data_IF_276893539734
#
_entry.id   IF_276893539734
#
_cell.length_a   1.000
_cell.length_b   1.000
_cell.length_c   1.000
_cell.angle_alpha   90.00
_cell.angle_beta   90.00
_cell.angle_gamma   90.00
#
_symmetry.space_group_name_H-M   'P 1'
#
loop_
_entity.id
_entity.type
_entity.pdbx_description
1 polymer ?
#
# COMPACT_ATOMS: atom_id res chain seq x y z
N UNK A 1 11.35 6.84 -10.14
CA UNK A 1 11.34 7.68 -11.32
C UNK A 1 11.81 8.84 -9.99
N UNK A 2 12.58 9.89 -11.13
CA UNK A 2 12.81 11.35 -10.19
C UNK A 2 11.94 11.74 -9.56
N UNK A 3 12.36 12.44 -8.70
CA UNK A 3 11.39 13.85 -8.20
C UNK A 3 11.35 15.25 -8.78
N UNK A 4 12.62 15.53 -9.56
CA UNK A 4 12.41 16.45 -10.55
C UNK A 4 11.28 16.57 -11.36
N UNK A 5 11.31 15.25 -12.13
CA UNK A 5 10.53 14.68 -13.16
C UNK A 5 8.98 15.20 -12.47
N UNK A 6 8.66 14.60 -11.70
CA UNK A 6 7.54 14.75 -10.68
C UNK A 6 6.83 16.35 -10.64
N UNK A 7 7.82 17.34 -10.25
CA UNK A 7 7.96 18.52 -9.87
C UNK A 7 7.76 19.26 -11.11
N UNK A 8 8.46 18.91 -12.52
CA UNK A 8 8.20 19.61 -13.49
C UNK A 8 6.96 18.86 -14.12
N UNK A 9 6.43 17.69 -14.07
CA UNK A 9 5.21 17.48 -14.77
C UNK A 9 4.15 17.95 -14.04
N UNK A 10 4.52 18.16 -12.76
CA UNK A 10 3.18 19.07 -12.11
C UNK A 10 3.17 20.16 -12.10
N UNK A 11 4.55 21.32 -12.12
CA UNK A 11 4.45 22.34 -12.47
C UNK A 11 3.63 22.56 -13.82
N UNK A 12 3.71 21.82 -15.31
CA UNK A 12 3.56 22.20 -16.04
C UNK A 12 0.97 21.95 -16.20
N UNK A 13 1.26 20.64 -15.14
CA UNK A 13 -0.19 21.16 -15.35
C UNK A 13 -0.66 22.08 -14.35
N UNK A 14 0.16 22.19 -13.47
CA UNK A 14 -0.48 23.97 -12.96
C UNK A 14 -0.74 24.98 -13.62
N UNK A 15 -0.09 24.89 -15.15
CA UNK A 15 0.37 26.23 -15.88
C UNK A 15 1.62 27.17 -15.63
N UNK A 16 2.11 26.61 -15.05
CA UNK A 16 3.43 27.34 -14.58
C UNK A 16 4.53 27.16 -15.27
N UNK A 17 5.64 27.93 -15.74
CA UNK A 17 7.11 27.75 -16.26
C UNK A 17 7.77 26.99 -15.60
N UNK A 18 8.36 25.48 -15.65
CA UNK A 18 9.75 24.95 -15.34
C UNK A 18 11.04 25.59 -15.12
N UNK A 19 10.79 26.62 -15.69
CA UNK A 19 12.48 27.44 -16.24
C UNK A 19 12.78 27.99 -14.27
N UNK A 20 12.06 28.38 -13.56
CA UNK A 20 11.89 29.06 -12.06
C UNK A 20 12.97 27.61 -11.24
N UNK A 21 13.11 26.62 -12.16
CA UNK A 21 12.89 25.26 -11.03
C UNK A 21 14.28 24.11 -11.50
N UNK A 22 14.63 25.10 -12.41
CA UNK A 22 16.13 24.15 -13.25
C UNK A 22 17.26 24.16 -12.25
N UNK A 23 18.07 23.30 -11.66
CA UNK A 23 19.07 22.97 -10.89
C UNK A 23 20.17 24.08 -10.82
N UNK A 24 20.06 25.17 -11.67
CA UNK A 24 21.15 26.48 -11.52
C UNK A 24 22.10 27.07 -10.57
N UNK A 25 21.00 26.89 -9.03
CA UNK A 25 21.43 27.65 -7.75
C UNK A 25 21.04 25.72 -6.69
N UNK A 26 22.65 25.24 -6.83
CA UNK A 26 22.56 23.82 -5.98
C UNK A 26 22.45 24.09 -4.53
N UNK A 27 21.14 24.74 -4.36
CA UNK A 27 20.82 25.24 -2.67
C UNK A 27 19.31 25.81 -2.54
N UNK A 28 18.44 26.73 -3.49
CA UNK A 28 17.25 27.27 -3.49
C UNK A 28 16.54 26.13 -3.91
N UNK A 29 15.65 24.92 -3.92
CA UNK A 29 14.34 24.67 -4.01
C UNK A 29 13.15 25.64 -4.27
N UNK A 30 12.70 26.09 -5.16
CA UNK A 30 11.63 26.88 -5.33
C UNK A 30 10.35 27.00 -4.19
N UNK A 31 9.83 28.02 -4.05
CA UNK A 31 8.62 27.59 -2.77
C UNK A 31 7.72 26.33 -3.26
N UNK A 32 7.18 26.51 -4.78
CA UNK A 32 6.49 25.55 -5.36
C UNK A 32 7.07 23.92 -5.20
N UNK A 33 8.36 23.85 -5.66
CA UNK A 33 8.91 22.69 -5.67
C UNK A 33 8.91 21.77 -4.51
N UNK A 34 8.99 22.72 -3.53
CA UNK A 34 9.69 22.44 -1.84
C UNK A 34 8.11 21.91 -1.31
N UNK A 35 6.61 22.79 -2.03
CA UNK A 35 5.35 22.02 -1.42
C UNK A 35 5.58 21.24 -2.42
N UNK A 36 5.61 21.10 -3.62
CA UNK A 36 5.40 19.72 -4.68
C UNK A 36 5.82 18.31 -4.00
N UNK A 37 7.09 18.42 -3.57
CA UNK A 37 8.34 17.17 -2.36
C UNK A 37 7.44 16.99 -1.29
N UNK A 38 6.73 17.62 -0.66
CA UNK A 38 6.06 16.98 0.43
C UNK A 38 4.50 16.32 0.24
N UNK A 39 4.02 16.50 -1.07
CA UNK A 39 2.95 15.96 -1.13
C UNK A 39 3.21 14.59 -1.69
N UNK A 40 4.77 14.32 -2.59
CA UNK A 40 4.58 13.41 -3.29
C UNK A 40 4.72 11.96 -3.31
N UNK A 41 4.68 11.77 -1.92
CA UNK A 41 4.51 10.05 -1.38
C UNK A 41 3.14 9.87 -0.80
N UNK A 42 2.48 10.86 -0.41
CA UNK A 42 0.95 10.61 0.22
C UNK A 42 0.21 10.69 -0.97
N UNK A 43 0.30 11.99 -2.10
CA UNK A 43 -0.77 11.52 -3.24
C UNK A 43 0.04 10.28 -4.44
N UNK A 44 1.37 10.00 -4.03
CA UNK A 44 1.51 8.77 -4.93
C UNK A 44 0.59 7.33 -4.15
N UNK A 45 0.94 7.13 -2.92
CA UNK A 45 0.21 6.29 -1.98
C UNK A 45 -1.52 6.09 -2.31
N UNK A 46 -1.91 7.37 -2.52
CA UNK A 46 -3.47 7.93 -2.48
C UNK A 46 -3.65 7.07 -3.81
N UNK A 47 -3.12 7.80 -4.93
CA UNK A 47 -3.26 7.44 -6.39
C UNK A 47 -2.94 5.72 -6.83
N UNK A 48 -2.09 5.02 -6.00
CA UNK A 48 -1.73 3.56 -6.06
C UNK A 48 -3.76 2.82 -5.47
N UNK A 49 -3.84 3.31 -4.21
CA UNK A 49 -4.84 2.58 -3.31
C UNK A 49 -6.40 2.93 -4.53
N UNK A 50 -6.48 4.42 -4.85
CA UNK A 50 -7.42 4.49 -5.93
C UNK A 50 -6.92 3.57 -7.79
N UNK A 51 -5.87 2.92 -8.08
CA UNK A 51 -5.91 2.27 -9.33
C UNK A 51 -6.29 0.73 -9.28
N UNK A 52 -6.92 0.35 -10.15
CA UNK A 52 -7.10 -0.95 -10.07
C UNK A 52 -5.90 -2.00 -9.98
N UNK A 53 -5.65 -2.69 -8.64
CA UNK A 53 -4.55 -3.64 -8.68
C UNK A 53 -4.11 -4.44 -9.98
N UNK A 54 -4.99 -4.61 -11.10
CA UNK A 54 -4.66 -5.53 -12.21
C UNK A 54 -3.71 -5.10 -12.69
N UNK A 55 -3.97 -3.08 -13.12
CA UNK A 55 -3.02 -2.12 -13.73
C UNK A 55 -1.76 -1.45 -13.14
N UNK A 56 -1.58 -2.24 -11.99
CA UNK A 56 0.05 -1.87 -11.00
C UNK A 56 0.54 -2.79 -11.36
N UNK A 57 1.91 -2.55 -11.25
CA UNK A 57 3.48 -2.79 -11.33
C UNK A 57 3.93 -2.81 -9.93
N UNK A 58 5.14 -3.74 -9.66
CA UNK A 58 6.20 -3.19 -8.79
C UNK A 58 5.66 -4.22 -7.40
N UNK A 59 4.89 -4.96 -7.99
CA UNK A 59 4.07 -5.91 -6.54
C UNK A 59 5.63 -6.63 -6.22
N UNK A 60 5.68 -7.03 -4.80
CA UNK A 60 6.49 -7.75 -3.76
C UNK A 60 5.92 -9.03 -3.28
N UNK A 61 6.71 -9.81 -2.97
CA UNK A 61 6.26 -10.99 -1.93
C UNK A 61 6.42 -10.90 -0.83
N UNK A 62 5.41 -11.10 0.47
CA UNK A 62 4.96 -10.88 1.48
C UNK A 62 6.55 -12.53 1.92
N UNK A 63 7.21 -11.72 2.93
CA UNK A 63 7.75 -13.11 3.39
C UNK A 63 7.25 -14.25 4.07
N UNK A 64 7.20 -15.55 3.95
CA UNK A 64 6.49 -16.72 4.26
C UNK A 64 7.26 -17.27 5.51
N UNK A 65 8.40 -17.04 5.47
CA UNK A 65 8.98 -17.19 7.03
C UNK A 65 8.37 -16.92 8.64
N UNK A 66 7.90 -15.91 8.26
CA UNK A 66 7.42 -14.98 9.41
C UNK A 66 5.87 -15.34 9.97
N UNK A 67 5.44 -16.26 9.22
CA UNK A 67 4.07 -16.42 9.44
C UNK A 67 3.87 -18.10 10.69
N UNK A 68 3.58 -17.50 11.78
CA UNK A 68 3.09 -18.34 12.61
C UNK A 68 1.71 -18.47 12.96
N UNK A 69 1.29 -20.14 13.25
CA UNK A 69 0.54 -20.83 13.43
C UNK A 69 0.17 -20.95 15.14
N UNK A 70 -1.02 -20.70 16.15
CA UNK A 70 -1.24 -20.65 17.07
C UNK A 70 -3.03 -20.96 17.05
N UNK A 71 -2.94 -22.40 18.01
CA UNK A 71 -4.23 -23.06 17.79
C UNK A 71 -4.86 -22.87 16.28
N UNK A 72 -6.28 -22.08 16.15
CA UNK A 72 -7.02 -22.10 14.92
C UNK A 72 -6.80 -20.80 14.52
N UNK A 73 -5.73 -20.45 14.71
CA UNK A 73 -5.17 -18.84 13.92
C UNK A 73 -3.93 -18.88 13.31
N UNK A 74 -3.69 -18.17 12.56
CA UNK A 74 -2.44 -17.82 11.76
C UNK A 74 -2.58 -15.93 11.92
N UNK A 75 -1.25 -15.91 12.43
CA UNK A 75 -0.39 -14.23 12.17
C UNK A 75 0.90 -13.97 11.15
N UNK A 76 0.29 -13.49 10.39
CA UNK A 76 1.20 -13.24 8.85
C UNK A 76 2.19 -11.69 9.56
N UNK A 77 3.12 -11.10 10.14
CA UNK A 77 3.75 -9.73 10.62
C UNK A 77 3.59 -8.92 8.98
N UNK A 78 2.83 -7.83 8.70
CA UNK A 78 3.35 -7.30 7.47
C UNK A 78 4.60 -6.41 7.61
N UNK A 79 5.15 -6.53 6.42
CA UNK A 79 6.22 -5.29 6.31
C UNK A 79 5.93 -3.64 6.42
N UNK A 80 7.03 -2.82 7.11
CA UNK A 80 6.47 -1.69 7.56
C UNK A 80 6.10 -0.97 6.64
N UNK A 81 6.42 -1.03 5.09
CA UNK A 81 6.37 -0.40 4.07
C UNK A 81 5.02 -1.53 2.97
N UNK A 82 3.96 -1.72 3.96
CA UNK A 82 3.05 -2.48 3.05
C UNK A 82 1.69 -0.92 2.81
N UNK A 83 1.51 -1.36 2.00
CA UNK A 83 0.45 -0.57 1.65
C UNK A 83 -0.90 -1.13 0.93
N UNK A 84 -0.73 -1.92 0.04
CA UNK A 84 -2.29 -3.20 -0.72
C UNK A 84 -1.64 -4.26 -0.50
N UNK A 85 -2.65 -5.17 -0.16
CA UNK A 85 -2.79 -6.45 -0.54
C UNK A 85 -3.11 -7.17 -2.04
N UNK A 86 -2.25 -7.83 -2.90
CA UNK A 86 -2.82 -8.43 -4.21
C UNK A 86 -3.45 -9.40 -4.04
N UNK A 87 -2.50 -10.60 -3.79
CA UNK A 87 -3.23 -12.32 -3.37
C UNK A 87 -2.42 -12.83 -1.99
N UNK A 88 -2.90 -13.37 -1.20
CA UNK A 88 -2.52 -14.16 -0.28
C UNK A 88 -3.08 -15.41 -0.27
N UNK A 89 -2.64 -16.94 -0.27
CA UNK A 89 -3.18 -18.00 -0.09
C UNK A 89 -2.37 -19.17 0.72
N UNK A 90 -2.75 -19.59 1.03
CA UNK A 90 -2.66 -20.96 2.33
C UNK A 90 -2.78 -21.79 1.55
N UNK A 91 -2.01 -22.99 1.91
CA UNK A 91 -1.65 -24.62 1.40
C UNK A 91 -3.32 -25.51 1.17
N UNK A 92 -3.62 -24.86 2.29
CA UNK A 92 -5.45 -25.65 2.45
C UNK A 92 -6.41 -24.78 2.06
N UNK A 93 -5.67 -23.17 1.54
CA UNK A 93 -7.06 -22.89 1.13
C UNK A 93 -7.32 -23.13 -0.21
N UNK A 94 -8.80 -23.05 -0.70
CA UNK A 94 -9.06 -23.35 -2.88
C UNK A 94 -9.03 -22.61 -3.30
N UNK A 95 -8.61 -21.01 -2.83
CA UNK A 95 -8.74 -19.69 -3.13
C UNK A 95 -7.85 -18.74 -2.67
N UNK A 96 -7.10 -17.76 -3.26
CA UNK A 96 -6.66 -16.42 -2.94
C UNK A 96 -7.68 -15.76 -2.49
N UNK A 97 -6.96 -14.92 -1.68
CA UNK A 97 -7.52 -14.08 -1.00
C UNK A 97 -6.48 -12.32 -1.55
N UNK A 98 -7.69 -11.72 -1.98
CA UNK A 98 -6.93 -10.54 -2.44
C UNK A 98 -7.28 -8.90 -1.62
N UNK A 99 -8.45 -9.23 -0.86
CA UNK A 99 -8.50 -8.02 0.22
C UNK A 99 -8.85 -8.44 1.81
N UNK A 100 -7.79 -7.61 2.33
CA UNK A 100 -7.76 -7.63 4.30
C UNK A 100 -9.26 -7.08 4.24
N UNK A 101 -10.11 -7.17 5.55
CA UNK A 101 -10.87 -6.54 6.50
C UNK A 101 -10.43 -5.47 7.60
N UNK A 102 -10.92 -4.39 7.83
CA UNK A 102 -10.03 -3.88 9.26
C UNK A 102 -10.40 -4.31 10.23
N UNK A 103 -9.77 -4.56 11.13
CA UNK A 103 -10.01 -5.30 12.64
C UNK A 103 -11.62 -5.03 13.33
N UNK A 104 -11.76 -3.65 12.95
CA UNK A 104 -13.23 -3.48 13.48
C UNK A 104 -14.54 -3.95 12.50
N UNK A 105 -14.23 -4.53 11.76
CA UNK A 105 -14.92 -5.35 10.93
C UNK A 105 -16.06 -6.35 11.71
N UNK A 106 -17.49 -6.43 11.23
CA UNK A 106 -17.94 -7.35 11.70
C UNK A 106 -17.69 -8.91 12.38
N UNK A 107 -17.10 -9.23 10.77
CA UNK A 107 -16.25 -10.97 11.04
C UNK A 107 -15.25 -11.36 11.45
N UNK A 108 -14.56 -9.89 11.86
CA UNK A 108 -13.38 -10.07 12.82
C UNK A 108 -13.34 -10.80 14.06
N UNK A 109 -14.38 -10.25 14.80
CA UNK A 109 -15.20 -11.22 16.14
C UNK A 109 -15.26 -12.58 15.83
N UNK A 110 -15.79 -12.94 14.51
CA UNK A 110 -16.20 -14.31 14.02
C UNK A 110 -14.90 -15.09 13.91
N UNK A 111 -14.01 -14.64 13.52
CA UNK A 111 -12.71 -15.22 13.47
C UNK A 111 -11.66 -15.96 14.72
N UNK A 112 -12.27 -15.11 16.08
CA UNK A 112 -11.51 -15.67 17.13
C UNK A 112 -12.62 -16.52 17.68
N UNK A 113 -13.94 -16.64 17.34
CA UNK A 113 -14.78 -17.18 17.90
C UNK A 113 -14.79 -19.27 18.15
N UNK A 114 -15.35 -19.33 18.73
CA UNK A 114 -15.47 -21.10 18.54
C UNK A 114 -16.03 -21.89 17.46
N UNK A 115 -16.71 -21.15 17.00
CA UNK A 115 -17.33 -21.67 15.60
C UNK A 115 -17.04 -20.74 14.35
N UNK A 116 -15.60 -20.37 14.38
CA UNK A 116 -14.93 -19.11 13.28
C UNK A 116 -15.06 -20.24 11.99
N UNK A 117 -14.95 -21.64 11.95
CA UNK A 117 -15.21 -22.70 10.84
C UNK A 117 -16.52 -22.46 9.73
N UNK A 118 -17.47 -21.89 10.91
CA UNK A 118 -18.88 -21.28 9.67
C UNK A 118 -18.36 -20.37 9.14
N UNK A 119 -17.78 -19.25 9.41
CA UNK A 119 -17.92 -18.04 8.62
C UNK A 119 -16.70 -17.88 8.13
N UNK A 120 -15.54 -18.45 8.13
CA UNK A 120 -14.41 -18.29 7.13
C UNK A 120 -14.14 -19.62 7.11
N UNK A 121 -13.91 -20.52 5.96
CA UNK A 121 -13.68 -21.78 5.44
C UNK A 121 -12.37 -21.72 4.28
N UNK A 122 -11.61 -23.00 4.02
CA UNK A 122 -10.86 -23.43 2.69
C UNK A 122 -11.41 -22.50 1.94
N UNK A 123 -12.90 -22.60 1.16
CA UNK A 123 -13.41 -21.92 0.57
C UNK A 123 -13.87 -20.69 -0.03
N UNK A 124 -14.07 -19.79 1.26
CA UNK A 124 -14.12 -19.08 1.45
C UNK A 124 -12.96 -17.92 2.72
N UNK A 125 -12.15 -17.76 2.56
CA UNK A 125 -10.83 -17.70 3.59
C UNK A 125 -11.14 -16.19 4.03
N UNK A 126 -10.84 -15.82 5.10
CA UNK A 126 -10.93 -13.99 5.40
C UNK A 126 -9.89 -14.17 5.66
N UNK A 127 -9.44 -12.37 5.99
CA UNK A 127 -8.32 -12.03 6.17
C UNK A 127 -8.72 -10.56 6.97
N UNK A 128 -7.98 -10.27 8.20
CA UNK A 128 -8.62 -9.16 9.14
C UNK A 128 -6.80 -8.51 8.75
N UNK A 129 -7.05 -7.43 8.69
CA UNK A 129 -5.51 -7.04 8.93
C UNK A 129 -5.70 -6.13 10.58
N UNK A 130 -4.86 -6.33 11.62
CA UNK A 130 -4.46 -5.62 12.67
C UNK A 130 -3.52 -5.51 13.23
N UNK A 131 -3.38 -5.10 14.58
CA UNK A 131 -1.86 -5.16 15.28
C UNK A 131 -1.67 -6.77 15.58
N UNK A 132 -0.24 -7.11 16.09
CA UNK A 132 0.56 -8.37 16.77
C UNK A 132 0.59 -7.37 18.04
N UNK A 133 1.02 -8.29 18.72
CA UNK A 133 1.14 -8.18 20.35
C UNK A 133 2.28 -7.00 20.90
N UNK A 134 3.31 -6.62 19.61
CA UNK A 134 3.70 -5.73 19.97
C UNK A 134 3.16 -4.62 19.50
N UNK A 135 2.49 -4.08 18.48
CA UNK A 135 1.50 -3.43 18.47
C UNK A 135 2.07 -2.98 16.93
N UNK A 136 2.62 -4.07 15.95
CA UNK A 136 3.15 -4.02 14.32
C UNK A 136 1.77 -4.49 13.41
N UNK A 137 2.02 -3.95 12.49
CA UNK A 137 0.86 -4.59 11.76
C UNK A 137 0.70 -5.84 10.62
N UNK A 138 -0.31 -6.52 11.04
CA UNK A 138 -0.31 -7.92 11.18
C UNK A 138 -1.68 -8.54 9.78
N UNK A 139 -1.49 -9.92 9.15
CA UNK A 139 -2.90 -10.19 9.11
C UNK A 139 -2.90 -11.39 10.06
N UNK A 140 -4.12 -11.66 10.27
CA UNK A 140 -4.81 -12.95 11.18
C UNK A 140 -5.82 -13.20 10.28
N UNK A 141 -5.43 -14.64 10.08
CA UNK A 141 -6.42 -15.80 9.26
C UNK A 141 -6.85 -16.93 10.35
N UNK A 142 -7.34 -17.71 9.41
CA UNK A 142 -7.88 -19.19 9.77
C UNK A 142 -6.85 -19.95 8.87
N UNK A 143 -6.08 -20.99 9.35
CA UNK A 143 -5.85 -22.17 8.78
C UNK A 143 -6.64 -23.15 8.50
N UNK A 144 -6.32 -24.06 7.47
CA UNK A 144 -7.11 -25.38 7.16
C UNK A 144 -6.61 -26.35 8.08
N UNK A 145 -5.08 -26.34 8.36
CA UNK A 145 -4.65 -27.57 9.05
C UNK A 145 -3.27 -26.31 10.32
N UNK A 146 -2.90 -27.23 11.35
CA UNK A 146 -1.88 -26.68 11.91
C UNK A 146 -0.84 -26.55 10.89
N UNK A 147 -0.73 -27.53 9.67
CA UNK A 147 0.76 -27.76 9.05
C UNK A 147 0.58 -26.50 7.72
N UNK A 148 -0.59 -25.58 7.56
CA UNK A 148 -0.53 -24.68 6.21
C UNK A 148 0.51 -23.94 6.34
N UNK A 149 0.62 -23.41 5.30
CA UNK A 149 2.03 -22.46 4.82
C UNK A 149 1.14 -21.65 4.23
N UNK A 150 1.87 -20.59 3.10
CA UNK A 150 2.09 -19.05 2.82
C UNK A 150 2.65 -20.13 1.73
N UNK A 151 1.66 -20.37 0.02
CA UNK A 151 2.02 -20.61 -1.29
C UNK A 151 1.86 -19.80 -1.90
N UNK A 152 1.09 -18.00 -1.74
CA UNK A 152 1.09 -17.10 -2.41
C UNK A 152 1.18 -15.91 -1.04
N UNK A 153 1.73 -15.04 -1.97
CA UNK A 153 1.82 -13.68 -0.85
C UNK A 153 2.65 -12.34 -1.59
N UNK A 154 1.33 -11.75 -2.09
CA UNK A 154 2.00 -10.22 -2.64
C UNK A 154 1.68 -9.08 -2.37
N UNK A 155 2.13 -8.02 -2.55
CA UNK A 155 1.56 -7.07 -1.65
C UNK A 155 2.12 -5.50 -2.20
N UNK A 156 1.87 -4.19 -2.57
CA UNK A 156 2.35 -3.44 -2.84
C UNK A 156 3.32 -2.70 -1.50
N UNK A 157 4.31 -2.07 -1.81
CA UNK A 157 4.89 -1.27 -0.79
C UNK A 157 4.38 0.12 -1.03
N UNK A 158 4.99 1.18 -0.05
CA UNK A 158 3.89 1.98 -0.04
C UNK A 158 5.25 3.04 -0.37
N UNK A 159 4.91 3.97 -1.57
CA UNK A 159 5.53 4.72 -2.61
C UNK A 159 6.55 5.83 -1.47
N UNK A 160 7.94 5.19 -1.32
CA UNK A 160 8.98 6.35 -0.57
C UNK A 160 9.85 6.54 -1.44
N UNK A 161 10.39 8.16 -1.47
CA UNK A 161 11.61 8.72 -1.77
C UNK A 161 12.79 8.31 -1.19
N UNK A 162 13.30 7.56 -2.19
CA UNK A 162 14.76 7.48 -2.05
C UNK A 162 15.89 7.90 -3.40
N UNK A 163 17.02 8.78 -2.72
CA UNK A 163 18.28 9.22 -2.92
C UNK A 163 17.31 10.21 -4.33
N UNK A 164 16.10 10.91 -4.48
CA UNK A 164 15.61 11.88 -5.30
C UNK A 164 14.83 10.64 -6.13
N UNK A 165 14.59 9.22 -6.37
CA UNK A 165 13.69 8.98 -6.62
C UNK A 165 12.74 8.28 -6.08
N UNK A 166 11.46 7.93 -6.74
CA UNK A 166 10.56 6.88 -5.67
C UNK A 166 10.14 6.48 -6.61
N UNK A 167 9.16 4.71 -6.16
CA UNK A 167 8.61 3.97 -7.52
C UNK A 167 6.91 4.45 -7.38
N UNK A 168 6.61 4.75 -8.72
CA UNK A 168 5.09 4.78 -8.80
C UNK A 168 4.88 4.28 -10.35
N UNK A 169 4.05 3.23 -9.98
CA UNK A 169 3.24 2.28 -11.20
C UNK A 169 2.81 3.43 -12.26
N UNK A 170 3.38 3.12 -13.09
CA UNK A 170 3.02 4.28 -14.64
C UNK A 170 1.17 3.96 -14.70
N UNK A 171 0.68 3.10 -14.22
CA UNK A 171 -1.09 3.37 -14.30
C UNK A 171 -1.27 3.93 -13.35
N UNK A 172 -0.48 4.57 -11.82
CA UNK A 172 -0.81 5.26 -11.00
C UNK A 172 0.08 7.13 -11.42
N UNK A 173 0.75 7.26 -12.05
CA UNK A 173 1.10 8.15 -12.29
C UNK A 173 0.64 9.31 -12.43
N UNK A 174 -0.13 9.16 -13.60
CA UNK A 174 -0.92 10.36 -14.06
C UNK A 174 -2.19 11.34 -12.69
N UNK A 175 -2.42 9.57 -11.69
CA UNK A 175 -3.65 10.40 -10.89
C UNK A 175 -2.59 10.92 -9.94
N UNK A 176 -1.43 10.70 -9.50
CA UNK A 176 -0.80 11.08 -8.73
C UNK A 176 -0.37 12.74 -9.30
N UNK A 177 0.06 13.21 -10.17
CA UNK A 177 0.54 14.55 -10.62
C UNK A 177 -1.04 15.36 -10.78
N UNK A 178 -2.17 14.84 -10.81
CA UNK A 178 -3.25 15.91 -10.43
C UNK A 178 -3.76 15.62 -8.87
N UNK A 179 -3.42 14.71 -7.79
CA UNK A 179 -3.89 14.53 -6.49
C UNK A 179 -2.86 15.79 -5.98
N UNK A 180 -1.36 15.83 -6.52
CA UNK A 180 -0.63 17.36 -6.21
C UNK A 180 -1.03 18.11 -6.73
N UNK A 181 -1.35 18.51 -7.67
CA UNK A 181 -2.11 19.61 -8.03
C UNK A 181 -3.42 20.47 -7.84
N UNK A 182 -4.19 19.39 -7.09
CA UNK A 182 -5.24 19.58 -6.42
C UNK A 182 -4.86 20.43 -4.96
N UNK A 183 -3.97 19.33 -4.35
CA UNK A 183 -3.83 19.86 -3.00
C UNK A 183 -3.20 21.12 -3.08
N UNK A 184 -2.28 21.16 -3.73
CA UNK A 184 -1.22 22.58 -3.96
C UNK A 184 -2.71 23.80 -4.30
N UNK A 185 -3.44 23.78 -5.42
CA UNK A 185 -4.47 24.46 -5.60
C UNK A 185 -5.34 24.87 -4.35
N UNK A 186 -6.08 23.84 -3.81
CA UNK A 186 -6.12 24.55 -2.44
C UNK A 186 -5.57 25.14 -1.12
N UNK A 187 -4.37 25.01 -0.89
CA UNK A 187 -3.37 25.79 0.01
C UNK A 187 -2.85 27.34 -0.30
N UNK A 188 -3.31 27.45 -2.14
CA UNK A 188 -3.11 28.63 -2.86
C UNK A 188 -4.02 29.37 -2.74
N UNK A 189 -5.53 28.88 -2.58
CA UNK A 189 -7.10 29.68 -2.86
C UNK A 189 -7.36 30.13 -0.99
N UNK A 190 -6.56 31.37 -1.12
CA UNK A 190 -7.67 32.47 -0.33
C UNK A 190 -7.73 33.74 -1.01
#
# INVERSE_FOLDING_TARGET
MTTDRIISDTAILLGTTPEGMAPGNAGVTSPLAAHILLEIESCAAEAILSTPRMQLTGWRLLPDDSMTIDGNSALLPLPDDFLMLFSLRLSGWQRDVTASLPADHPSATHIRAPWSGIYATPLRPIIIEGLDENGHRALRMLPASADDRMTEGWYMPAPKIKAGEIDIPPAAYHRTLRLIAERIRECTSW
#
